data_IF_396668996963
#
_entry.id   IF_396668996963
#
_cell.length_a   1.000
_cell.length_b   1.000
_cell.length_c   1.000
_cell.angle_alpha   90.00
_cell.angle_beta   90.00
_cell.angle_gamma   90.00
#
_symmetry.space_group_name_H-M   'P 1'
#
loop_
_entity.id
_entity.type
_entity.pdbx_description
1 polymer ?
#
# COMPACT_ATOMS: atom_id res chain seq x y z
N UNK A 1 -0.98 23.23 -16.43
CA UNK A 1 0.32 21.98 -16.95
C UNK A 1 1.77 22.23 -16.19
N UNK A 2 1.20 20.64 -15.31
CA UNK A 2 1.78 20.84 -14.21
C UNK A 2 3.46 20.00 -14.01
N UNK A 3 3.29 18.74 -14.76
CA UNK A 3 4.62 18.58 -15.31
C UNK A 3 5.72 19.44 -15.11
N UNK A 4 5.58 20.07 -16.77
CA UNK A 4 6.08 21.45 -16.75
C UNK A 4 6.53 22.27 -15.72
N UNK A 5 6.25 22.82 -14.81
CA UNK A 5 6.28 23.12 -13.35
C UNK A 5 7.13 22.59 -12.39
N UNK A 6 6.88 21.39 -12.44
CA UNK A 6 7.64 20.02 -11.43
C UNK A 6 8.87 20.17 -12.35
N UNK A 7 9.09 19.91 -13.25
CA UNK A 7 10.44 19.60 -14.28
C UNK A 7 11.26 21.52 -14.04
N UNK A 8 10.55 22.29 -14.20
CA UNK A 8 11.22 23.52 -14.00
C UNK A 8 11.58 23.83 -12.93
N UNK A 9 10.84 23.39 -10.99
CA UNK A 9 11.21 23.80 -10.31
C UNK A 9 12.74 22.85 -9.42
N UNK A 10 13.01 21.55 -9.87
CA UNK A 10 13.48 20.69 -9.90
C UNK A 10 14.87 21.09 -10.76
N UNK A 11 14.84 21.72 -11.74
CA UNK A 11 15.93 22.56 -12.52
C UNK A 11 16.15 23.78 -11.39
N UNK A 12 15.38 24.79 -10.94
CA UNK A 12 15.72 25.29 -10.64
C UNK A 12 16.10 25.39 -9.05
N UNK A 13 16.17 24.14 -8.54
CA UNK A 13 16.77 23.24 -7.35
C UNK A 13 18.38 22.90 -8.11
N UNK A 14 18.34 22.55 -8.91
CA UNK A 14 19.39 21.58 -9.37
C UNK A 14 20.79 22.40 -10.01
N UNK A 15 20.08 24.43 -10.63
CA UNK A 15 21.04 24.77 -10.90
C UNK A 15 21.31 26.10 -10.64
N UNK A 16 20.43 26.61 -9.55
CA UNK A 16 20.43 27.54 -8.85
C UNK A 16 20.67 27.81 -7.94
N UNK A 17 20.26 26.68 -7.04
CA UNK A 17 20.73 26.77 -5.06
C UNK A 17 20.19 28.08 -4.93
N UNK A 18 18.51 28.02 -4.84
CA UNK A 18 17.65 28.97 -3.87
C UNK A 18 17.92 28.56 -2.93
N UNK A 19 18.06 30.11 -1.89
CA UNK A 19 18.09 30.32 -0.79
C UNK A 19 17.32 29.89 0.05
N UNK A 20 15.96 29.68 -0.42
CA UNK A 20 14.84 28.98 0.20
C UNK A 20 13.73 28.83 -0.69
N UNK A 21 14.07 27.54 -0.98
CA UNK A 21 13.42 25.71 -1.91
C UNK A 21 12.24 25.63 -1.28
N UNK A 22 11.98 25.48 0.43
CA UNK A 22 10.55 25.35 0.80
C UNK A 22 9.92 26.62 0.79
N UNK A 23 9.98 28.37 0.30
CA UNK A 23 9.15 29.12 0.09
C UNK A 23 8.77 28.99 -1.31
N UNK A 24 9.45 28.85 -2.09
CA UNK A 24 9.71 28.50 -3.50
C UNK A 24 8.39 27.77 -3.74
N UNK A 25 8.82 26.32 -2.83
CA UNK A 25 7.43 25.09 -2.56
C UNK A 25 6.24 25.87 -2.71
N UNK A 26 6.28 26.87 -1.30
CA UNK A 26 4.86 26.85 -0.56
C UNK A 26 4.31 27.97 -1.93
N UNK A 27 4.80 28.46 -2.46
CA UNK A 27 4.21 29.78 -3.44
C UNK A 27 3.57 29.10 -4.62
N UNK A 28 4.27 27.79 -4.99
CA UNK A 28 4.01 27.28 -6.41
C UNK A 28 3.58 26.06 -6.06
N UNK A 29 3.20 25.09 -4.99
CA UNK A 29 2.99 23.89 -4.90
C UNK A 29 1.20 23.49 -5.25
N UNK A 30 0.78 24.31 -5.51
CA UNK A 30 -1.34 24.54 -5.66
C UNK A 30 -1.37 23.85 -7.26
N UNK A 31 -0.37 24.67 -7.55
CA UNK A 31 -0.42 24.78 -9.49
C UNK A 31 0.57 23.62 -9.88
N UNK A 32 1.55 23.02 -9.07
CA UNK A 32 2.40 22.00 -9.46
C UNK A 32 1.59 20.69 -8.92
N UNK A 33 0.37 20.68 -8.37
CA UNK A 33 -0.10 19.22 -7.78
C UNK A 33 -1.63 19.16 -8.69
N UNK A 34 -2.32 19.97 -9.51
CA UNK A 34 -3.33 20.33 -9.97
C UNK A 34 -3.57 19.06 -10.90
N UNK A 35 -3.03 18.51 -11.26
CA UNK A 35 -3.08 17.05 -12.34
C UNK A 35 -3.41 16.01 -11.47
N UNK A 36 -3.23 15.96 -10.25
CA UNK A 36 -3.09 14.99 -9.27
C UNK A 36 -4.73 15.12 -8.38
N UNK A 37 -5.09 16.55 -8.20
CA UNK A 37 -6.52 17.31 -7.68
C UNK A 37 -7.55 16.64 -8.48
N UNK A 38 -6.95 16.51 -9.68
CA UNK A 38 -8.33 16.29 -11.28
C UNK A 38 -7.98 15.16 -11.05
N UNK A 39 -7.55 14.44 -10.25
CA UNK A 39 -7.46 12.68 -10.10
C UNK A 39 -8.27 11.97 -8.93
N UNK A 40 -9.01 12.89 -8.20
CA UNK A 40 -9.95 13.04 -6.96
C UNK A 40 -8.92 12.66 -6.19
N UNK A 41 -7.64 13.06 -5.60
CA UNK A 41 -6.70 12.90 -4.76
C UNK A 41 -6.65 14.02 -3.81
N UNK A 42 -7.05 13.68 -2.02
CA UNK A 42 -6.84 14.86 -1.70
C UNK A 42 -5.85 15.84 -1.47
N UNK A 43 -6.11 17.16 -1.66
CA UNK A 43 -4.70 17.76 -1.18
C UNK A 43 -3.43 17.81 -0.72
N UNK A 44 -3.38 16.82 0.08
CA UNK A 44 -2.45 16.37 0.75
C UNK A 44 -1.74 15.28 0.27
N UNK A 45 -2.22 14.40 -0.11
CA UNK A 45 -2.12 13.13 -1.33
C UNK A 45 -1.40 13.89 -2.95
N UNK A 46 -2.01 14.98 -3.36
CA UNK A 46 -1.30 15.51 -4.49
C UNK A 46 0.16 16.35 -4.47
N UNK A 47 0.27 17.20 -3.13
CA UNK A 47 1.56 17.74 -2.75
C UNK A 47 2.29 16.96 -2.64
N UNK A 48 2.18 15.54 -2.24
CA UNK A 48 3.27 14.34 -1.74
C UNK A 48 3.19 14.36 -3.45
N UNK A 49 2.64 13.48 -3.85
CA UNK A 49 3.05 13.30 -4.94
C UNK A 49 3.76 13.63 -6.22
N UNK A 50 3.64 15.42 -5.81
CA UNK A 50 4.23 16.42 -6.55
C UNK A 50 5.45 16.55 -6.16
N UNK A 51 6.27 16.14 -4.69
CA UNK A 51 7.60 16.42 -4.25
C UNK A 51 7.72 15.14 -4.26
N UNK A 52 7.37 14.14 -4.60
CA UNK A 52 8.05 12.62 -5.10
C UNK A 52 8.58 12.59 -6.09
N UNK A 53 7.75 13.11 -7.15
CA UNK A 53 8.19 13.56 -8.72
C UNK A 53 9.44 14.61 -9.51
N UNK A 54 9.05 15.45 -8.00
CA UNK A 54 10.26 16.90 -8.25
C UNK A 54 11.85 15.84 -7.79
N UNK A 55 11.56 15.20 -6.89
CA UNK A 55 12.59 14.55 -6.01
C UNK A 55 13.64 12.98 -6.93
N UNK A 56 12.17 12.37 -8.11
CA UNK A 56 13.24 11.19 -8.94
C UNK A 56 13.52 12.45 -10.12
N UNK A 57 12.93 13.41 -10.07
CA UNK A 57 13.80 14.74 -10.81
C UNK A 57 15.04 15.35 -10.86
N UNK A 58 15.24 15.65 -9.59
CA UNK A 58 16.75 15.92 -8.68
C UNK A 58 17.36 14.76 -8.83
N UNK A 59 17.38 13.36 -8.74
CA UNK A 59 17.65 12.12 -8.62
C UNK A 59 18.49 12.15 -9.86
N UNK A 60 18.27 12.49 -10.97
CA UNK A 60 19.00 12.15 -12.09
C UNK A 60 20.00 13.23 -12.26
N UNK A 61 20.02 14.20 -11.40
CA UNK A 61 21.10 15.25 -11.25
C UNK A 61 21.66 15.02 -10.22
N UNK A 62 21.86 13.98 -9.11
CA UNK A 62 22.81 13.70 -8.64
C UNK A 62 22.81 14.66 -7.36
N UNK A 63 21.59 15.06 -7.21
CA UNK A 63 20.63 15.58 -5.97
C UNK A 63 19.05 15.58 -5.39
N UNK A 64 19.62 15.33 -3.79
CA UNK A 64 18.70 14.80 -3.51
C UNK A 64 17.74 16.20 -2.63
N UNK A 65 16.76 16.25 -2.18
CA UNK A 65 15.92 17.42 -1.12
C UNK A 65 17.13 16.95 0.31
N UNK A 66 17.38 16.26 0.60
CA UNK A 66 18.57 16.06 1.84
C UNK A 66 19.04 17.49 1.28
N UNK A 67 19.46 18.13 -0.17
CA UNK A 67 20.60 19.04 -0.04
C UNK A 67 20.20 20.61 0.38
N UNK A 68 18.86 20.51 0.20
CA UNK A 68 17.72 21.77 0.30
C UNK A 68 17.08 21.98 1.80
N UNK A 69 17.60 21.26 3.13
CA UNK A 69 16.85 21.35 4.19
C UNK A 69 15.34 20.59 3.87
N UNK A 70 14.87 20.08 3.01
CA UNK A 70 13.57 19.49 2.90
C UNK A 70 13.20 17.95 3.55
N UNK A 71 13.93 17.60 4.29
CA UNK A 71 14.07 16.20 4.61
C UNK A 71 12.69 15.58 5.20
N UNK A 72 12.93 16.67 6.53
CA UNK A 72 11.33 16.36 7.87
C UNK A 72 10.01 16.38 7.14
N UNK A 73 9.89 16.82 5.72
CA UNK A 73 8.39 16.11 5.17
C UNK A 73 9.02 15.16 4.46
N UNK A 74 9.89 15.05 3.76
CA UNK A 74 10.40 13.65 3.05
C UNK A 74 10.16 12.95 3.55
N UNK A 75 10.49 11.82 4.77
CA UNK A 75 10.18 10.82 5.77
C UNK A 75 9.38 10.62 6.37
N UNK A 76 8.35 11.73 6.69
CA UNK A 76 7.06 11.05 7.05
C UNK A 76 6.42 10.76 5.83
N UNK A 77 6.68 11.87 4.96
CA UNK A 77 5.23 11.87 3.24
C UNK A 77 6.01 10.29 2.98
N UNK A 78 7.18 9.85 2.87
CA UNK A 78 7.49 8.35 1.88
C UNK A 78 6.86 7.19 3.07
N UNK A 79 6.90 7.51 4.53
CA UNK A 79 6.03 6.38 4.95
C UNK A 79 4.86 6.32 5.09
N UNK A 80 3.81 7.63 4.80
CA UNK A 80 2.10 7.33 4.52
C UNK A 80 2.35 6.89 3.19
N UNK A 81 2.76 7.26 2.33
CA UNK A 81 2.81 7.36 0.49
C UNK A 81 3.00 5.58 0.84
N UNK A 82 4.31 5.22 1.08
CA UNK A 82 4.14 3.51 1.31
C UNK A 82 3.12 2.80 1.82
N UNK A 83 2.25 3.24 2.87
CA UNK A 83 1.17 2.45 3.30
C UNK A 83 0.24 2.99 2.73
N UNK A 84 -0.05 3.99 2.00
CA UNK A 84 -1.59 4.27 1.15
C UNK A 84 -1.04 3.36 -0.04
N UNK A 85 -0.38 3.35 -0.82
CA UNK A 85 0.26 2.30 -1.91
C UNK A 85 -0.04 0.73 -1.26
N UNK A 86 0.71 0.66 -0.60
CA UNK A 86 0.29 -0.87 0.05
C UNK A 86 -1.24 -1.46 -0.29
N UNK A 87 -2.51 -0.09 0.93
CA UNK A 87 -3.51 -0.11 0.91
C UNK A 87 -3.98 0.10 -0.14
N UNK A 88 -3.63 0.48 -1.17
CA UNK A 88 -4.60 0.68 -2.86
C UNK A 88 -4.19 -0.88 -3.05
N UNK A 89 -2.72 -0.77 -3.28
CA UNK A 89 -2.82 -2.29 -4.04
C UNK A 89 -3.37 -3.48 -3.47
N UNK A 90 -3.51 -3.40 -2.38
CA UNK A 90 -4.57 -4.54 -1.59
C UNK A 90 -6.34 -4.53 -1.92
N UNK A 91 -6.63 -3.54 -2.43
CA UNK A 91 -7.63 -2.92 -2.66
C UNK A 91 -7.81 -3.48 -3.80
N UNK A 92 -7.62 -3.13 -4.81
CA UNK A 92 -7.18 -3.85 -6.08
C UNK A 92 -7.27 -5.31 -6.47
N UNK A 93 -6.78 -6.11 -5.38
CA UNK A 93 -6.90 -7.35 -5.30
C UNK A 93 -8.49 -7.90 -5.87
N UNK A 94 -8.76 -7.90 -6.72
CA UNK A 94 -10.24 -8.66 -6.81
C UNK A 94 -10.15 -9.91 -6.27
N UNK A 95 -11.36 -10.40 -5.96
CA UNK A 95 -11.56 -11.81 -5.41
C UNK A 95 -11.57 -12.40 -6.93
N UNK A 96 -11.30 -13.55 -7.01
CA UNK A 96 -11.65 -14.69 -7.78
C UNK A 96 -12.86 -15.51 -7.66
N UNK A 97 -13.58 -15.39 -8.70
CA UNK A 97 -14.73 -16.16 -8.75
C UNK A 97 -14.46 -17.81 -8.55
N UNK A 98 -13.20 -18.09 -8.64
CA UNK A 98 -12.94 -19.28 -8.57
C UNK A 98 -12.89 -19.34 -6.84
N UNK A 99 -12.71 -18.40 -6.32
CA UNK A 99 -11.99 -18.47 -4.75
C UNK A 99 -13.73 -18.29 -4.00
N UNK A 100 -14.22 -17.77 -4.77
CA UNK A 100 -16.08 -17.78 -3.82
C UNK A 100 -16.47 -19.34 -4.07
N UNK A 101 -16.21 -19.50 -5.00
CA UNK A 101 -16.81 -21.27 -5.56
C UNK A 101 -16.43 -22.24 -4.23
N UNK A 102 -14.63 -22.42 -3.41
CA UNK A 102 -14.29 -22.55 -2.66
C UNK A 102 -14.89 -23.11 -1.08
N UNK A 103 -16.03 -21.26 -1.00
CA UNK A 103 -17.15 -21.36 0.23
C UNK A 103 -17.68 -22.51 0.24
N UNK A 104 -18.45 -22.58 -0.82
CA UNK A 104 -19.30 -23.90 -1.01
C UNK A 104 -18.83 -25.40 -0.84
N UNK A 105 -17.47 -25.50 -1.24
CA UNK A 105 -16.86 -26.96 -0.78
C UNK A 105 -16.46 -26.64 0.62
N UNK A 106 -16.13 -26.18 1.35
CA UNK A 106 -15.71 -26.63 2.22
C UNK A 106 -16.04 -27.86 3.46
N UNK A 107 -15.47 -28.25 4.20
CA UNK A 107 -15.78 -29.39 5.24
C UNK A 107 -16.41 -29.05 6.17
N UNK A 108 -17.36 -29.65 6.85
CA UNK A 108 -18.12 -29.24 7.97
C UNK A 108 -17.10 -28.23 9.17
N UNK A 109 -15.85 -28.88 9.62
CA UNK A 109 -14.91 -28.56 10.81
C UNK A 109 -14.17 -26.59 9.36
N UNK A 110 -13.96 -27.21 8.48
CA UNK A 110 -13.51 -25.60 7.61
C UNK A 110 -14.64 -24.61 7.75
N UNK A 111 -16.10 -24.94 7.43
CA UNK A 111 -17.13 -24.27 7.41
C UNK A 111 -17.74 -23.64 8.82
N UNK A 112 -16.95 -24.40 10.24
CA UNK A 112 -17.51 -23.91 11.32
C UNK A 112 -16.01 -22.75 11.65
N UNK A 113 -14.95 -23.06 10.98
CA UNK A 113 -13.86 -22.32 11.39
C UNK A 113 -14.02 -20.75 10.30
N UNK A 114 -14.55 -21.34 9.05
CA UNK A 114 -14.80 -19.93 8.34
C UNK A 114 -15.83 -18.94 9.12
N UNK A 115 -16.54 -19.35 9.55
CA UNK A 115 -17.79 -18.98 9.68
C UNK A 115 -17.93 -18.01 11.21
N UNK A 116 -16.88 -18.41 12.06
CA UNK A 116 -15.89 -17.95 13.15
C UNK A 116 -15.88 -17.15 12.78
N UNK A 117 -14.50 -16.87 11.82
CA UNK A 117 -13.86 -15.74 11.03
C UNK A 117 -14.45 -14.74 10.64
N UNK A 118 -15.42 -14.83 9.76
CA UNK A 118 -16.28 -14.34 8.82
C UNK A 118 -17.11 -13.57 9.67
N UNK A 119 -17.87 -14.12 10.62
CA UNK A 119 -19.39 -13.44 11.51
C UNK A 119 -17.81 -12.08 12.36
N UNK A 120 -16.62 -12.26 13.09
CA UNK A 120 -15.84 -10.89 14.09
C UNK A 120 -15.56 -9.84 12.94
N UNK A 121 -14.69 -10.67 11.67
CA UNK A 121 -14.50 -9.49 10.44
C UNK A 121 -15.87 -8.81 10.50
N UNK A 122 -16.73 -9.40 10.01
CA UNK A 122 -17.87 -8.77 9.77
C UNK A 122 -18.54 -7.79 10.49
N UNK A 123 -18.91 -8.24 12.10
CA UNK A 123 -19.43 -7.35 12.95
C UNK A 123 -18.30 -6.34 13.89
N UNK A 124 -17.12 -5.81 12.36
CA UNK A 124 -15.47 -5.33 13.19
C UNK A 124 -15.17 -5.47 14.67
N UNK A 125 -15.39 -6.81 15.27
CA UNK A 125 -14.60 -7.47 16.39
C UNK A 125 -13.19 -8.01 15.73
N UNK A 126 -12.46 -7.45 17.14
CA UNK A 126 -10.92 -8.34 17.47
C UNK A 126 -10.74 -9.17 17.56
N UNK A 127 -10.10 -9.81 17.01
CA UNK A 127 -9.93 -11.12 17.52
C UNK A 127 -8.26 -11.97 16.75
N UNK A 128 -7.61 -13.35 17.48
CA UNK A 128 -6.67 -13.42 17.11
C UNK A 128 -7.11 -15.17 16.75
N UNK A 129 -6.84 -15.84 15.97
CA UNK A 129 -7.61 -17.45 15.47
C UNK A 129 -6.23 -17.81 14.97
N UNK A 130 -6.14 -19.19 15.70
CA UNK A 130 -5.01 -20.07 15.33
C UNK A 130 -5.64 -21.12 14.24
N UNK A 131 -5.29 -21.32 13.47
CA UNK A 131 -5.97 -22.67 12.46
C UNK A 131 -4.91 -23.99 12.76
N UNK A 132 -5.07 -25.05 12.81
CA UNK A 132 -4.24 -26.21 12.88
C UNK A 132 -4.64 -27.41 12.53
N UNK A 133 -4.25 -27.96 11.95
CA UNK A 133 -4.83 -29.48 11.26
C UNK A 133 -3.25 -30.53 10.37
N UNK A 134 -3.44 -31.41 10.55
CA UNK A 134 -3.02 -32.26 9.53
C UNK A 134 -2.32 -31.91 8.45
N UNK A 135 -1.08 -32.11 8.23
CA UNK A 135 -0.76 -32.26 6.85
C UNK A 135 -1.85 -32.66 6.02
N UNK A 136 -2.32 -31.72 4.30
CA UNK A 136 -3.60 -32.57 3.18
C UNK A 136 -4.91 -32.23 3.87
N UNK A 137 -5.09 -31.19 5.07
CA UNK A 137 -6.46 -31.10 5.53
C UNK A 137 -7.14 -29.55 5.28
N UNK A 138 -6.49 -28.97 3.85
CA UNK A 138 -6.76 -27.99 2.99
C UNK A 138 -6.77 -26.89 4.01
N UNK A 139 -6.12 -26.55 4.53
CA UNK A 139 -5.58 -25.09 5.50
C UNK A 139 -5.69 -24.11 4.28
N UNK A 140 -4.80 -24.18 3.65
CA UNK A 140 -4.83 -23.26 2.59
C UNK A 140 -5.97 -22.93 1.20
N UNK A 141 -6.89 -23.74 1.55
CA UNK A 141 -8.47 -23.58 0.75
C UNK A 141 -9.18 -23.11 1.71
N UNK A 142 -8.89 -23.17 3.01
CA UNK A 142 -9.59 -22.26 4.06
C UNK A 142 -9.17 -20.38 4.11
N UNK A 143 -7.89 -20.55 3.48
CA UNK A 143 -7.40 -19.33 3.80
C UNK A 143 -7.89 -18.71 2.28
N UNK A 144 -7.62 -19.52 1.17
CA UNK A 144 -8.74 -18.79 0.30
C UNK A 144 -9.79 -18.47 0.35
N UNK A 145 -10.70 -18.84 0.72
CA UNK A 145 -12.36 -18.78 1.42
C UNK A 145 -12.46 -17.35 1.55
N UNK A 146 -11.51 -17.37 2.63
CA UNK A 146 -11.48 -16.24 3.64
C UNK A 146 -11.02 -14.69 2.97
N UNK A 147 -10.19 -15.06 2.22
CA UNK A 147 -9.56 -13.60 1.86
C UNK A 147 -10.45 -13.12 0.73
N UNK A 148 -10.91 -14.31 -0.01
CA UNK A 148 -11.98 -13.98 -1.01
C UNK A 148 -13.40 -13.44 -0.15
N UNK A 149 -13.79 -13.53 0.82
CA UNK A 149 -15.00 -13.37 1.45
C UNK A 149 -14.90 -11.98 2.06
N UNK A 150 -13.41 -11.62 2.34
CA UNK A 150 -13.15 -10.44 2.96
C UNK A 150 -13.13 -9.23 2.01
N UNK A 151 -12.24 -9.60 0.73
CA UNK A 151 -12.17 -8.53 -0.10
C UNK A 151 -13.37 -8.09 -1.00
N UNK A 152 -14.16 -9.46 -1.22
CA UNK A 152 -15.73 -9.07 -1.87
C UNK A 152 -16.29 -8.49 -0.40
N UNK A 153 -15.84 -8.11 0.30
CA UNK A 153 -16.83 -6.91 0.84
C UNK A 153 -15.97 -5.31 0.82
N UNK A 154 -15.15 -5.24 -0.02
CA UNK A 154 -14.27 -4.23 -0.21
C UNK A 154 -13.05 -3.89 1.05
N UNK A 155 -12.90 -5.22 2.07
CA UNK A 155 -12.25 -4.87 3.30
C UNK A 155 -11.00 -5.15 2.73
N UNK A 156 -9.84 -4.71 3.31
CA UNK A 156 -8.42 -4.89 3.51
C UNK A 156 -7.77 -6.11 3.77
N UNK A 157 -7.06 -7.12 2.92
CA UNK A 157 -6.96 -8.55 3.56
C UNK A 157 -5.41 -8.70 2.62
N UNK A 158 -4.67 -8.62 4.18
CA UNK A 158 -3.20 -8.94 3.71
C UNK A 158 -2.88 -10.22 3.93
N UNK A 159 -2.67 -11.62 3.46
CA UNK A 159 -2.24 -12.69 2.94
C UNK A 159 -0.80 -12.02 3.06
N UNK A 160 0.33 -13.10 4.06
CA UNK A 160 1.76 -13.29 4.27
C UNK A 160 1.85 -14.74 4.41
N UNK A 161 3.05 -15.25 3.99
CA UNK A 161 3.10 -16.81 4.51
C UNK A 161 4.97 -16.59 5.00
N UNK A 162 5.49 -17.21 5.43
CA UNK A 162 7.15 -17.53 5.63
C UNK A 162 7.82 -17.97 4.59
N UNK A 163 7.13 -19.13 3.43
CA UNK A 163 7.44 -19.09 2.44
C UNK A 163 6.70 -18.49 1.01
N UNK A 164 8.21 -18.54 -0.33
CA UNK A 164 7.69 -17.90 -0.91
C UNK A 164 6.88 -18.66 -2.00
N UNK A 165 6.92 -20.13 -1.84
CA UNK A 165 5.73 -21.16 -2.36
C UNK A 165 4.45 -21.04 -1.39
N UNK A 166 4.62 -20.76 -0.03
CA UNK A 166 2.69 -20.68 0.38
C UNK A 166 2.10 -19.45 -0.08
N UNK A 167 3.43 -18.36 0.14
CA UNK A 167 2.84 -17.29 -0.53
C UNK A 167 2.03 -17.11 -1.95
N UNK A 168 2.69 -18.01 -3.02
CA UNK A 168 2.23 -17.83 -3.98
C UNK A 168 0.55 -18.21 -4.66
N UNK A 169 0.38 -19.27 -3.41
CA UNK A 169 -0.56 -20.31 -3.50
C UNK A 169 -2.19 -19.40 -3.25
N UNK A 170 -1.86 -18.41 -2.24
CA UNK A 170 -2.52 -16.98 -1.91
C UNK A 170 -2.73 -16.12 -3.03
N UNK A 171 -4.01 -15.44 -2.94
CA UNK A 171 -3.93 -14.40 -4.06
C UNK A 171 -3.72 -13.16 -3.21
N UNK A 172 -2.84 -12.25 -4.12
CA UNK A 172 -2.23 -11.25 -2.97
C UNK A 172 -1.04 -11.68 -2.23
N UNK A 173 -0.60 -12.94 -2.38
CA UNK A 173 0.23 -13.56 -0.82
C UNK A 173 1.56 -13.30 -1.38
N UNK A 174 2.14 -12.62 0.10
CA UNK A 174 3.74 -12.14 0.09
C UNK A 174 4.11 -12.93 0.95
N UNK A 175 5.34 -13.15 0.56
CA UNK A 175 6.60 -14.07 1.43
C UNK A 175 6.95 -12.81 2.85
N UNK A 176 7.32 -13.49 3.55
CA UNK A 176 7.72 -12.90 5.03
C UNK A 176 9.19 -12.39 4.75
N UNK A 177 10.26 -12.28 3.70
CA UNK A 177 11.43 -11.88 4.00
C UNK A 177 11.21 -10.68 3.77
N UNK A 178 11.81 -9.97 5.08
CA UNK A 178 12.74 -8.68 5.33
C UNK A 178 11.60 -7.24 5.62
N UNK A 179 10.79 -7.45 6.14
CA UNK A 179 10.58 -5.74 6.31
C UNK A 179 9.94 -5.29 7.87
N UNK A 180 9.97 -6.90 8.49
CA UNK A 180 9.71 -6.56 10.31
C UNK A 180 11.39 -6.57 10.51
N UNK A 181 11.89 -5.72 11.12
CA UNK A 181 12.56 -5.54 11.41
C UNK A 181 12.09 -5.46 12.94
N UNK A 182 12.64 -6.75 13.75
CA UNK A 182 12.11 -6.71 15.49
C UNK A 182 13.09 -5.79 15.95
N UNK A 183 12.27 -5.21 16.72
CA UNK A 183 12.74 -3.84 17.90
C UNK A 183 13.69 -5.30 18.63
N UNK A 184 15.00 -5.51 18.40
CA UNK A 184 15.85 -5.22 19.71
C UNK A 184 16.54 -4.45 20.38
#
# INVERSE_FOLDING_TARGET
MPFALRRLFATILSFCNPESARQLWGKFKEHMCEDYLHLNLTIHMAEKKALLHVNQMLRGNWKEFGDFNMQQNYLMLNRDVNYMQEINEELEIKASDDDVKIIRMLNERQKYAYDCIVNKVLNNEEGVFFIDGPGGTGKTFLYRALLATVRRKDYIALATASSGVAASILPGGRMHSLKIQTPY
#
